data_IF_914056857136
#
_entry.id   IF_914056857136
#
_cell.length_a   1.000
_cell.length_b   1.000
_cell.length_c   1.000
_cell.angle_alpha   90.00
_cell.angle_beta   90.00
_cell.angle_gamma   90.00
#
_symmetry.space_group_name_H-M   'P 1'
#
loop_
_entity.id
_entity.type
_entity.pdbx_description
1 polymer ?
#
# COMPACT_ATOMS: atom_id res chain seq x y z
N UNK A 1 -0.91 -12.54 -4.36
CA UNK A 1 -1.85 -11.54 -4.64
C UNK A 1 -1.34 -9.89 -4.17
N UNK A 2 -1.89 -9.00 -4.32
CA UNK A 2 -1.41 -7.28 -4.23
C UNK A 2 -2.40 -6.64 -3.56
N UNK A 3 -3.06 -5.98 -2.64
CA UNK A 3 -3.85 -5.14 -2.14
C UNK A 3 -3.72 -3.41 -3.15
N UNK A 4 -4.78 -3.00 -3.86
CA UNK A 4 -4.66 -1.66 -4.39
C UNK A 4 -5.80 -0.96 -4.29
N UNK A 5 -5.67 0.14 -4.67
CA UNK A 5 -6.61 1.08 -4.44
C UNK A 5 -6.37 2.19 -6.02
N UNK A 6 -7.78 1.89 -6.85
CA UNK A 6 -7.45 2.44 -8.14
C UNK A 6 -8.78 3.43 -8.81
N UNK A 7 -8.36 4.76 -9.18
CA UNK A 7 -9.22 5.55 -9.81
C UNK A 7 -8.89 6.75 -9.39
N UNK A 8 -9.67 7.82 -9.48
CA UNK A 8 -9.67 9.66 -9.19
C UNK A 8 -9.51 9.44 -8.11
N UNK A 9 -8.93 10.73 -7.43
CA UNK A 9 -8.68 11.41 -5.91
C UNK A 9 -9.84 11.37 -5.27
N UNK A 10 -9.51 10.20 -4.17
CA UNK A 10 -10.66 10.40 -3.18
C UNK A 10 -12.09 9.90 -3.67
N UNK A 11 -12.18 9.31 -4.75
CA UNK A 11 -13.03 8.14 -5.09
C UNK A 11 -12.43 6.96 -6.13
N UNK A 12 -11.41 6.52 -4.96
CA UNK A 12 -10.82 5.05 -5.34
C UNK A 12 -11.27 3.73 -5.20
N UNK A 13 -11.38 2.73 -6.12
CA UNK A 13 -12.15 1.18 -5.43
C UNK A 13 -11.62 0.94 -5.18
N UNK A 14 -11.35 -0.02 -4.06
CA UNK A 14 -10.50 -0.93 -3.64
C UNK A 14 -10.58 -2.08 -4.39
N UNK A 15 -9.62 -2.76 -4.72
CA UNK A 15 -9.03 -3.84 -5.70
C UNK A 15 -8.30 -4.72 -5.15
N UNK A 16 -7.80 -5.67 -5.92
CA UNK A 16 -6.57 -6.41 -5.32
C UNK A 16 -6.30 -7.17 -7.27
N UNK A 17 -4.78 -7.03 -7.25
CA UNK A 17 -4.09 -7.83 -8.41
C UNK A 17 -3.55 -9.58 -7.65
N UNK A 18 -4.15 -10.70 -8.01
CA UNK A 18 -4.40 -11.84 -7.77
C UNK A 18 -2.60 -12.35 -8.46
N UNK A 19 -2.14 -13.62 -8.59
CA UNK A 19 -1.27 -14.06 -8.44
C UNK A 19 -1.29 -14.15 -10.29
N UNK A 20 -1.95 -14.52 -10.99
CA UNK A 20 -2.37 -14.52 -12.42
C UNK A 20 -2.29 -13.14 -12.91
N UNK A 21 -2.08 -12.21 -12.23
CA UNK A 21 -2.03 -10.65 -12.87
C UNK A 21 -3.32 -10.12 -12.69
N UNK A 22 -4.57 -10.46 -12.62
CA UNK A 22 -5.78 -10.17 -13.11
C UNK A 22 -6.03 -9.24 -12.00
N UNK A 23 -6.58 -8.28 -12.32
CA UNK A 23 -7.18 -7.11 -11.30
C UNK A 23 -8.90 -7.99 -11.10
N UNK A 24 -9.39 -7.50 -9.55
CA UNK A 24 -10.12 -7.97 -9.58
C UNK A 24 -11.06 -7.06 -8.38
N UNK A 25 -12.64 -6.76 -8.15
CA UNK A 25 -12.64 -5.74 -7.54
C UNK A 25 -13.01 -6.69 -6.33
N UNK A 26 -12.52 -5.49 -5.29
CA UNK A 26 -13.41 -6.05 -3.94
C UNK A 26 -14.22 -4.96 -2.68
N UNK A 27 -14.69 -4.20 -3.92
CA UNK A 27 -16.48 -3.93 -3.53
C UNK A 27 -17.14 -4.68 -2.59
N UNK A 28 -17.34 -5.89 -3.17
CA UNK A 28 -17.86 -7.14 -2.62
C UNK A 28 -17.84 -7.32 -1.49
N UNK A 29 -16.59 -7.02 -0.73
CA UNK A 29 -15.76 -7.59 0.52
C UNK A 29 -16.00 -6.28 1.15
N UNK A 30 -15.76 -4.90 0.72
CA UNK A 30 -15.31 -3.78 1.65
C UNK A 30 -15.30 -3.24 0.94
N UNK A 31 -15.84 -1.47 1.37
CA UNK A 31 -15.88 -0.10 1.48
C UNK A 31 -14.76 0.47 0.61
N UNK A 32 -13.74 -0.09 1.55
CA UNK A 32 -12.20 0.64 1.08
C UNK A 32 -11.33 -0.58 1.51
N UNK A 33 -9.97 0.05 1.65
CA UNK A 33 -9.16 -0.91 1.66
C UNK A 33 -8.55 0.43 3.15
N UNK A 34 -9.08 0.49 4.67
CA UNK A 34 -8.40 1.47 5.66
C UNK A 34 -8.35 0.15 6.95
N UNK A 35 -7.94 0.96 8.02
CA UNK A 35 -8.33 0.59 8.87
C UNK A 35 -9.58 -0.76 9.63
N UNK A 36 -10.32 -0.08 9.19
CA UNK A 36 -11.59 -1.40 9.73
C UNK A 36 -11.11 -2.65 8.99
N UNK A 37 -11.07 -2.72 7.50
CA UNK A 37 -10.97 -3.70 6.91
C UNK A 37 -9.75 -4.33 7.33
N UNK A 38 -8.36 -3.76 7.47
CA UNK A 38 -7.41 -4.16 8.26
C UNK A 38 -7.62 -5.36 9.37
N UNK A 39 -8.00 -4.61 10.45
CA UNK A 39 -8.59 -4.80 11.59
C UNK A 39 -9.78 -5.96 11.27
N UNK A 40 -10.43 -6.36 10.49
CA UNK A 40 -11.10 -7.22 10.21
C UNK A 40 -11.24 -8.15 9.59
N UNK A 41 -9.57 -8.88 9.78
CA UNK A 41 -8.85 -10.22 8.83
C UNK A 41 -9.47 -9.55 7.47
N UNK A 42 -9.33 -8.79 6.56
CA UNK A 42 -9.27 -8.15 5.66
C UNK A 42 -8.62 -8.70 4.17
N UNK A 43 -7.66 -8.98 4.98
CA UNK A 43 -5.96 -9.77 3.59
C UNK A 43 -6.85 -11.15 3.88
N UNK A 44 -7.21 -11.74 5.34
CA UNK A 44 -7.40 -13.35 5.12
C UNK A 44 -9.08 -13.85 3.96
N UNK A 45 -9.78 -13.06 4.28
CA UNK A 45 -10.85 -12.63 3.45
C UNK A 45 -10.84 -12.87 2.06
N UNK A 46 -10.09 -11.81 1.98
CA UNK A 46 -9.52 -11.25 0.39
C UNK A 46 -9.17 -12.47 -0.36
N UNK A 47 -7.68 -13.16 0.19
CA UNK A 47 -7.42 -14.65 -0.32
C UNK A 47 -8.77 -15.71 -0.37
N UNK A 48 -9.39 -15.93 0.53
CA UNK A 48 -10.40 -16.57 0.46
C UNK A 48 -11.45 -16.43 -0.68
N UNK A 49 -11.92 -15.29 -0.87
CA UNK A 49 -12.83 -15.24 -1.95
C UNK A 49 -12.08 -14.78 -3.24
N UNK A 50 -10.84 -15.19 -3.39
CA UNK A 50 -9.65 -15.26 -4.46
C UNK A 50 -9.88 -16.57 -4.65
N UNK A 51 -9.45 -17.98 -4.18
CA UNK A 51 -9.49 -18.79 -3.70
C UNK A 51 -10.93 -19.56 -4.39
N UNK A 52 -11.95 -18.61 -3.92
CA UNK A 52 -13.18 -19.80 -4.43
C UNK A 52 -13.45 -19.11 -5.66
N UNK A 53 -12.99 -18.26 -6.39
CA UNK A 53 -13.58 -17.49 -7.53
C UNK A 53 -14.16 -16.68 -7.73
N UNK A 54 -14.49 -15.96 -6.20
CA UNK A 54 -16.04 -15.38 -6.25
C UNK A 54 -15.99 -13.79 -6.25
N UNK A 55 -14.37 -13.03 -6.51
CA UNK A 55 -14.25 -11.47 -6.88
C UNK A 55 -14.42 -11.64 -8.41
N UNK A 56 -15.16 -10.45 -9.03
CA UNK A 56 -15.34 -9.84 -10.14
C UNK A 56 -13.91 -9.50 -10.65
N UNK A 57 -13.75 -9.59 -11.80
CA UNK A 57 -12.36 -9.09 -12.82
C UNK A 57 -12.99 -7.46 -12.72
N UNK A 58 -11.91 -6.44 -12.41
CA UNK A 58 -12.37 -5.46 -12.66
C UNK A 58 -11.23 -4.83 -13.94
N UNK A 59 -11.94 -4.31 -15.06
CA UNK A 59 -10.56 -3.25 -15.94
C UNK A 59 -10.39 -2.07 -15.28
N UNK A 60 -8.87 -2.02 -14.98
CA UNK A 60 -8.17 -1.42 -14.39
C UNK A 60 -7.37 -0.22 -15.52
N UNK A 61 -7.40 -0.71 -17.07
CA UNK A 61 -7.07 -0.28 -17.90
C UNK A 61 -7.20 1.52 -17.75
N UNK A 62 -6.18 2.26 -17.69
CA UNK A 62 -6.26 3.52 -17.49
C UNK A 62 -6.43 4.37 -15.89
N UNK A 63 -7.07 3.33 -15.17
CA UNK A 63 -7.10 3.64 -13.94
C UNK A 63 -6.03 4.50 -12.78
N UNK A 64 -5.47 5.52 -12.44
CA UNK A 64 -4.31 6.16 -12.04
C UNK A 64 -4.44 4.68 -10.43
N UNK A 65 -3.46 4.48 -9.99
CA UNK A 65 -3.14 4.07 -8.44
C UNK A 65 -3.07 4.91 -7.51
N UNK A 66 -4.01 4.93 -6.49
CA UNK A 66 -4.16 5.87 -5.10
C UNK A 66 -3.53 5.23 -3.95
N UNK A 67 -3.13 5.99 -3.01
CA UNK A 67 -2.52 5.71 -1.47
C UNK A 67 -3.17 4.04 -1.44
N UNK A 68 -2.71 3.14 -0.95
CA UNK A 68 -2.98 1.70 -0.73
C UNK A 68 -3.83 1.69 0.40
N UNK A 69 -3.35 2.66 1.54
CA UNK A 69 -4.52 2.54 2.62
C UNK A 69 -5.50 3.82 2.65
N UNK A 70 -6.37 4.52 2.63
CA UNK A 70 -7.52 4.75 2.83
C UNK A 70 -7.27 5.69 4.00
N UNK A 71 -6.96 6.59 3.81
CA UNK A 71 -6.99 7.54 5.49
C UNK A 71 -6.18 7.18 6.62
N UNK A 72 -4.63 6.40 6.82
CA UNK A 72 -4.30 6.23 7.99
C UNK A 72 -5.11 7.27 9.41
N UNK A 73 -4.79 6.97 10.03
CA UNK A 73 -4.85 7.34 11.69
C UNK A 73 -3.55 8.04 11.73
N UNK A 74 -2.04 7.31 11.85
CA UNK A 74 -0.77 7.94 11.93
C UNK A 74 -0.09 6.94 11.03
N UNK A 75 0.97 7.78 10.37
CA UNK A 75 2.03 7.53 9.60
C UNK A 75 3.21 6.96 10.28
N UNK A 76 4.10 6.39 11.09
CA UNK A 76 5.02 6.14 11.80
C UNK A 76 5.97 5.97 11.00
N UNK A 77 6.81 7.11 11.22
CA UNK A 77 8.02 6.97 10.56
C UNK A 77 9.49 6.64 11.18
N UNK A 78 10.46 5.56 10.86
CA UNK A 78 11.81 5.26 11.41
C UNK A 78 12.49 6.00 10.89
N UNK A 79 13.01 6.87 11.57
CA UNK A 79 14.52 7.60 11.09
C UNK A 79 16.11 6.71 10.81
N UNK A 80 17.00 7.21 10.43
CA UNK A 80 18.21 6.84 10.11
C UNK A 80 18.39 5.00 10.45
N UNK A 81 17.07 4.66 9.59
CA UNK A 81 17.42 2.94 10.04
C UNK A 81 18.41 1.86 9.06
N UNK A 82 19.24 3.03 8.43
CA UNK A 82 20.41 2.28 7.22
C UNK A 82 21.86 2.99 7.86
N UNK A 83 22.45 1.92 7.83
CA UNK A 83 23.95 2.56 8.39
C UNK A 83 24.43 3.47 7.56
N UNK A 84 24.69 3.06 6.00
CA UNK A 84 25.18 4.01 5.02
C UNK A 84 24.41 5.48 5.27
N UNK A 85 23.16 5.32 5.58
CA UNK A 85 22.83 6.77 5.73
C UNK A 85 22.68 7.41 7.17
N UNK A 86 23.01 6.56 8.26
CA UNK A 86 23.40 7.58 8.63
C UNK A 86 25.21 8.25 8.60
N UNK A 87 25.72 7.34 8.19
CA UNK A 87 27.15 7.90 7.98
C UNK A 87 27.23 8.84 7.17
N UNK A 88 26.51 9.11 6.23
CA UNK A 88 25.82 10.00 5.01
C UNK A 88 25.82 11.92 5.96
N UNK A 89 25.27 11.52 7.12
CA UNK A 89 24.69 12.74 7.89
C UNK A 89 26.10 12.83 8.97
N UNK A 90 27.46 12.15 8.71
CA UNK A 90 28.33 12.40 9.88
C UNK A 90 27.74 11.56 11.36
N UNK A 91 26.82 10.91 11.49
CA UNK A 91 26.22 10.37 12.85
C UNK A 91 26.78 8.73 12.49
N UNK A 92 26.44 8.15 14.03
CA UNK A 92 26.21 6.92 14.14
C UNK A 92 25.48 6.37 14.16
N UNK A 93 24.79 4.81 14.08
CA UNK A 93 23.60 4.42 14.02
C UNK A 93 23.22 4.69 15.42
N UNK A 94 21.89 5.04 15.50
CA UNK A 94 20.92 5.24 16.82
C UNK A 94 20.85 3.84 17.38
N UNK A 95 21.42 3.71 18.41
CA UNK A 95 21.26 2.49 19.87
C UNK A 95 19.58 2.40 19.69
N UNK A 96 18.85 3.45 19.25
CA UNK A 96 17.22 3.21 19.50
C UNK A 96 16.81 3.42 18.49
N UNK A 97 15.35 3.13 17.97
CA UNK A 97 14.52 3.62 17.19
C UNK A 97 14.14 5.22 17.22
N UNK A 98 14.48 5.99 15.98
CA UNK A 98 14.56 7.37 15.71
C UNK A 98 12.81 7.16 15.14
N UNK A 99 12.06 7.69 15.54
CA UNK A 99 10.80 7.71 15.50
C UNK A 99 10.31 8.53 15.36
N UNK A 100 9.38 9.18 14.45
CA UNK A 100 8.45 10.55 13.93
C UNK A 100 7.01 10.09 13.02
N UNK A 101 6.33 11.21 13.41
CA UNK A 101 4.90 11.00 12.47
C UNK A 101 4.69 11.88 11.26
N UNK A 102 4.54 11.30 10.19
CA UNK A 102 4.23 12.04 8.97
C UNK A 102 2.68 12.22 9.01
N UNK A 103 2.11 13.39 8.98
CA UNK A 103 0.55 13.75 9.15
C UNK A 103 -0.43 13.25 7.18
N UNK A 104 -1.00 12.47 7.89
CA UNK A 104 -2.44 11.91 7.00
C UNK A 104 -2.24 12.49 5.77
N UNK A 105 -2.46 14.13 5.99
CA UNK A 105 -2.96 14.91 4.57
C UNK A 105 -1.36 14.86 3.84
N UNK A 106 -0.35 14.27 3.83
CA UNK A 106 0.79 14.19 2.96
C UNK A 106 0.76 12.41 2.19
N UNK A 107 -0.27 11.52 2.45
CA UNK A 107 -0.18 10.74 2.16
C UNK A 107 -0.97 10.26 0.39
N UNK A 108 -0.10 10.21 -0.21
CA UNK A 108 -0.59 9.92 -1.85
C UNK A 108 0.28 8.71 -2.10
N UNK A 109 -0.49 8.45 -3.20
CA UNK A 109 0.46 7.79 -3.79
C UNK A 109 1.18 8.53 -5.26
N UNK A 110 2.36 7.78 -5.43
CA UNK A 110 3.34 8.07 -6.92
C UNK A 110 4.03 6.43 -6.89
N UNK A 111 3.48 6.19 -7.91
CA UNK A 111 4.53 5.18 -8.86
C UNK A 111 5.26 5.75 -9.14
N UNK A 112 6.41 5.97 -8.70
CA UNK A 112 7.86 6.08 -9.50
C UNK A 112 7.74 4.41 -9.35
N UNK A 113 8.22 3.76 -10.67
CA UNK A 113 8.94 2.70 -10.42
C UNK A 113 10.49 3.23 -9.90
N UNK A 114 10.69 2.53 -8.67
CA UNK A 114 12.18 2.50 -8.34
C UNK A 114 13.03 1.72 -9.62
N UNK A 115 13.84 2.66 -10.79
CA UNK A 115 14.17 1.87 -11.80
C UNK A 115 15.19 0.49 -11.04
N UNK A 116 15.10 -0.32 -11.31
CA UNK A 116 16.34 -1.14 -10.96
C UNK A 116 17.37 -0.95 -11.82
N UNK A 117 18.27 0.01 -11.30
CA UNK A 117 19.55 0.06 -11.34
C UNK A 117 19.78 -1.38 -10.49
N UNK A 118 20.05 -2.53 -11.40
CA UNK A 118 21.15 -3.34 -11.27
C UNK A 118 22.48 -2.21 -10.78
N UNK A 119 22.57 -2.71 -9.22
CA UNK A 119 24.27 -2.35 -9.45
C UNK A 119 24.62 -3.32 -10.35
N UNK A 120 25.88 -2.45 -11.23
CA UNK A 120 26.89 -3.24 -11.72
C UNK A 120 27.94 -2.51 -10.83
#
# INVERSE_FOLDING_TARGET
MRLVRLGEPGRERPAVIDDQGATRDLTPLTHDIDGAFLAADGIARTRRALAEGGLPVLDAEGLRVGPPVAKPGVVVCVGQNYAAHAAESGSEPPTRPVIFFKPRTRWSARLTRCGSRAAR
#
